data_IF_286945159196
#
_entry.id   IF_286945159196
#
_cell.length_a   1.000
_cell.length_b   1.000
_cell.length_c   1.000
_cell.angle_alpha   90.00
_cell.angle_beta   90.00
_cell.angle_gamma   90.00
#
_symmetry.space_group_name_H-M   'P 1'
#
loop_
_entity.id
_entity.type
_entity.pdbx_description
1 polymer ?
#
# COMPACT_ATOMS: atom_id res chain seq x y z
N UNK A 1 15.37 50.15 15.12
CA UNK A 1 16.81 50.22 14.25
C UNK A 1 17.95 49.20 14.31
N UNK A 2 17.85 48.53 13.61
CA UNK A 2 18.69 47.15 13.58
C UNK A 2 18.43 46.35 12.78
N UNK A 3 19.75 46.36 11.34
CA UNK A 3 19.43 45.88 9.81
C UNK A 3 19.88 44.37 9.87
N UNK A 4 19.94 43.56 9.14
CA UNK A 4 19.95 41.95 8.78
C UNK A 4 21.40 42.01 8.53
N UNK A 5 21.95 41.01 9.30
CA UNK A 5 23.15 40.35 8.84
C UNK A 5 23.00 39.78 7.70
N UNK A 6 24.16 40.33 6.54
CA UNK A 6 24.43 39.75 5.49
C UNK A 6 25.29 38.85 5.57
N UNK A 7 25.57 37.57 5.06
CA UNK A 7 26.31 36.28 5.36
C UNK A 7 27.09 36.46 3.73
N UNK A 8 28.51 36.95 3.23
CA UNK A 8 29.05 36.74 2.25
C UNK A 8 28.89 35.59 1.52
N UNK A 9 28.28 36.04 -0.10
CA UNK A 9 28.03 34.95 -1.06
C UNK A 9 29.36 34.50 -1.27
N UNK A 10 29.95 32.83 -1.47
CA UNK A 10 30.87 32.39 -2.32
C UNK A 10 31.09 32.83 -3.60
N UNK A 11 32.25 32.63 -3.83
CA UNK A 11 32.53 33.28 -5.57
C UNK A 11 33.61 31.81 -5.71
N UNK A 12 33.69 31.22 -6.94
CA UNK A 12 34.32 30.52 -7.63
C UNK A 12 35.97 30.87 -7.77
N UNK A 13 36.51 30.03 -8.41
CA UNK A 13 38.17 30.11 -8.65
C UNK A 13 38.81 31.47 -9.51
N UNK A 14 37.29 31.72 -10.52
CA UNK A 14 37.37 32.92 -11.36
C UNK A 14 36.58 34.39 -10.72
N UNK A 15 36.54 34.22 -9.86
CA UNK A 15 35.72 35.66 -8.92
C UNK A 15 34.40 35.76 -9.53
N UNK A 16 33.58 34.97 -9.68
CA UNK A 16 31.94 35.05 -10.09
C UNK A 16 31.20 34.43 -9.46
N UNK A 17 30.01 35.14 -8.82
CA UNK A 17 28.90 34.90 -8.14
C UNK A 17 28.54 33.16 -8.01
N UNK A 18 28.69 32.50 -7.56
CA UNK A 18 28.27 30.89 -7.29
C UNK A 18 26.37 31.15 -7.46
N UNK A 19 25.84 30.39 -8.25
CA UNK A 19 24.60 29.65 -7.99
C UNK A 19 24.38 28.92 -6.96
N UNK A 20 23.00 28.84 -5.88
CA UNK A 20 23.06 28.12 -4.54
C UNK A 20 23.22 26.66 -4.48
N UNK A 21 22.75 26.29 -6.06
CA UNK A 21 23.80 24.88 -5.80
C UNK A 21 25.05 24.40 -6.32
N UNK A 22 25.56 25.45 -6.74
CA UNK A 22 26.69 25.04 -6.62
C UNK A 22 27.73 25.51 -5.39
N UNK A 23 27.29 26.48 -4.33
CA UNK A 23 28.02 26.63 -3.66
C UNK A 23 27.57 25.44 -2.18
N UNK A 24 26.36 24.47 -1.98
CA UNK A 24 26.26 24.04 -1.56
C UNK A 24 26.93 22.46 -2.07
N UNK A 25 27.39 22.16 -3.07
CA UNK A 25 28.14 21.31 -3.45
C UNK A 25 29.56 21.93 -2.98
N UNK A 26 30.16 22.35 -3.43
CA UNK A 26 31.80 23.02 -2.74
C UNK A 26 32.24 22.68 -1.10
N UNK A 27 30.87 23.24 -0.17
CA UNK A 27 30.79 22.81 0.79
C UNK A 27 30.78 21.29 1.00
N UNK A 28 30.07 20.18 0.39
CA UNK A 28 30.37 18.95 0.43
C UNK A 28 31.31 18.19 0.05
N UNK A 29 32.07 18.64 -0.69
CA UNK A 29 33.68 18.31 -1.07
C UNK A 29 34.80 18.87 -0.27
N UNK A 30 34.77 20.32 0.16
CA UNK A 30 35.76 20.16 1.38
C UNK A 30 35.59 20.13 2.87
N UNK A 31 34.57 19.37 2.83
CA UNK A 31 34.58 17.89 4.07
C UNK A 31 35.37 16.92 3.96
N UNK A 32 35.36 16.64 3.24
CA UNK A 32 36.00 14.82 2.82
C UNK A 32 37.38 14.92 2.46
N UNK A 33 38.30 16.14 2.65
CA UNK A 33 39.36 16.58 2.38
C UNK A 33 40.64 17.14 3.81
N UNK A 34 39.70 16.99 4.70
CA UNK A 34 40.72 16.94 6.54
C UNK A 34 39.99 15.45 7.36
N UNK A 35 40.61 14.67 7.07
CA UNK A 35 40.62 13.06 7.54
C UNK A 35 41.74 12.58 7.44
N UNK A 36 42.90 13.09 6.90
CA UNK A 36 44.36 12.21 6.82
C UNK A 36 45.51 13.03 7.51
N UNK A 37 45.56 12.99 8.76
CA UNK A 37 46.78 12.95 9.67
C UNK A 37 46.81 12.03 10.76
N UNK A 38 47.74 11.46 10.78
CA UNK A 38 48.40 10.07 11.73
C UNK A 38 48.20 10.99 13.19
N UNK A 39 48.11 10.67 14.27
CA UNK A 39 48.36 10.16 15.45
C UNK A 39 48.71 8.89 15.92
N UNK A 40 49.63 8.14 16.08
CA UNK A 40 50.14 7.47 16.75
C UNK A 40 50.00 7.11 18.60
N UNK A 41 49.23 6.98 19.20
CA UNK A 41 49.20 6.60 20.78
C UNK A 41 48.98 4.62 20.09
N UNK A 42 49.73 4.47 21.00
CA UNK A 42 50.27 2.98 21.80
C UNK A 42 49.59 3.23 23.35
N UNK A 43 48.59 2.20 23.61
CA UNK A 43 48.34 1.86 24.64
C UNK A 43 47.53 0.57 24.80
N UNK A 44 48.89 -0.26 25.61
CA UNK A 44 48.89 -1.51 25.66
C UNK A 44 47.45 -2.16 26.49
N UNK A 45 46.61 -2.72 26.07
CA UNK A 45 45.73 -3.83 26.73
C UNK A 45 46.41 -5.68 26.68
N UNK A 46 47.19 -5.60 27.98
CA UNK A 46 47.57 -6.53 28.30
C UNK A 46 46.12 -7.56 28.84
N UNK A 47 45.84 -8.44 27.90
CA UNK A 47 44.81 -9.38 28.11
C UNK A 47 45.79 -10.61 27.83
N UNK A 48 45.52 -11.63 28.87
CA UNK A 48 46.19 -12.89 28.89
C UNK A 48 45.56 -13.84 27.97
N UNK A 49 46.14 -14.66 26.56
CA UNK A 49 45.89 -14.92 25.68
C UNK A 49 46.06 -16.88 26.34
N UNK A 50 45.38 -17.48 26.43
CA UNK A 50 45.34 -18.60 27.18
C UNK A 50 45.49 -19.82 26.02
N UNK A 51 46.07 -20.23 25.51
CA UNK A 51 46.91 -20.95 24.39
C UNK A 51 45.95 -22.08 24.91
N UNK A 52 44.72 -22.98 23.48
CA UNK A 52 44.76 -24.61 23.92
C UNK A 52 46.37 -25.59 23.72
N UNK A 53 45.57 -26.70 24.41
CA UNK A 53 46.48 -27.35 24.90
C UNK A 53 46.52 -28.30 23.36
N UNK A 54 47.41 -28.81 22.79
CA UNK A 54 47.36 -30.04 21.77
C UNK A 54 47.26 -31.50 22.09
N UNK A 55 45.95 -31.58 21.76
CA UNK A 55 45.82 -32.78 21.79
C UNK A 55 44.45 -33.48 21.43
N UNK A 56 44.25 -33.59 20.11
CA UNK A 56 42.95 -34.75 19.84
C UNK A 56 42.64 -34.64 17.83
N UNK A 57 43.51 -35.22 17.42
CA UNK A 57 42.98 -35.42 15.98
C UNK A 57 42.03 -36.35 16.22
N UNK A 58 40.93 -35.21 15.57
CA UNK A 58 39.27 -35.81 14.79
C UNK A 58 39.62 -34.95 13.46
N UNK A 59 39.70 -35.69 12.48
CA UNK A 59 39.11 -35.25 11.38
C UNK A 59 37.51 -35.20 11.09
N UNK A 60 37.25 -33.99 10.59
CA UNK A 60 35.95 -33.42 10.52
C UNK A 60 36.35 -32.78 9.10
N UNK A 61 36.19 -33.79 8.23
CA UNK A 61 36.40 -33.26 6.53
C UNK A 61 35.49 -32.21 6.89
N UNK A 62 35.19 -31.11 6.63
CA UNK A 62 33.92 -30.48 5.84
C UNK A 62 33.75 -30.70 4.80
N UNK A 63 33.21 -32.08 4.19
CA UNK A 63 32.73 -32.10 2.79
C UNK A 63 32.12 -31.17 2.10
N UNK A 64 33.49 -30.43 1.34
CA UNK A 64 32.83 -29.44 0.09
C UNK A 64 32.19 -30.40 -0.47
N UNK A 65 30.50 -30.51 -0.55
CA UNK A 65 29.93 -30.74 -1.63
C UNK A 65 30.34 -30.35 -2.96
N UNK A 66 30.88 -30.89 -3.32
CA UNK A 66 31.37 -30.44 -5.18
C UNK A 66 29.57 -30.28 -5.66
N UNK A 67 28.74 -29.11 -6.04
CA UNK A 67 27.62 -28.41 -6.15
C UNK A 67 27.81 -28.34 -7.83
N UNK A 68 29.17 -29.00 -8.17
CA UNK A 68 29.05 -29.42 -10.24
C UNK A 68 28.95 -30.88 -10.38
N UNK A 69 28.85 -31.95 -9.66
CA UNK A 69 28.92 -33.54 -10.18
C UNK A 69 27.44 -33.85 -9.47
N UNK A 70 26.15 -33.54 -9.13
CA UNK A 70 24.57 -34.32 -8.70
C UNK A 70 23.35 -32.90 -9.09
N UNK A 71 23.70 -32.38 -10.51
CA UNK A 71 22.26 -31.72 -11.44
C UNK A 71 22.47 -33.10 -12.15
N UNK A 72 21.78 -34.19 -11.64
CA UNK A 72 20.80 -34.70 -12.44
C UNK A 72 20.58 -34.24 -13.89
N UNK A 73 20.11 -34.66 -15.17
CA UNK A 73 19.75 -34.02 -16.31
C UNK A 73 17.93 -34.25 -15.64
N UNK A 74 17.48 -33.98 -14.87
CA UNK A 74 16.07 -34.43 -14.38
C UNK A 74 15.30 -32.83 -15.00
N UNK A 75 14.25 -33.19 -16.00
CA UNK A 75 13.65 -32.30 -16.93
C UNK A 75 12.15 -32.07 -15.80
N UNK A 76 12.45 -30.32 -15.97
CA UNK A 76 11.20 -29.89 -14.82
C UNK A 76 10.38 -29.36 -15.53
N UNK A 77 8.97 -29.74 -15.59
CA UNK A 77 8.21 -29.22 -16.58
C UNK A 77 7.37 -28.07 -15.82
N UNK A 78 7.59 -26.59 -16.05
CA UNK A 78 7.11 -25.39 -15.63
C UNK A 78 5.91 -25.02 -15.79
N UNK A 79 4.91 -25.90 -16.95
CA UNK A 79 3.75 -26.09 -17.46
C UNK A 79 3.04 -26.95 -16.72
N UNK A 80 3.58 -27.48 -15.33
CA UNK A 80 2.67 -28.97 -14.81
C UNK A 80 2.21 -27.69 -13.77
N UNK A 81 3.39 -27.18 -12.75
CA UNK A 81 3.46 -26.04 -12.23
C UNK A 81 1.87 -24.91 -11.78
N UNK A 82 2.68 -24.53 -13.36
CA UNK A 82 1.60 -23.48 -13.61
C UNK A 82 -0.16 -23.68 -13.83
N UNK A 83 -0.09 -24.78 -14.79
CA UNK A 83 -1.35 -26.08 -14.53
C UNK A 83 -2.27 -25.71 -13.51
N UNK A 84 -1.19 -26.78 -12.54
CA UNK A 84 -1.91 -27.10 -10.69
C UNK A 84 -2.09 -26.25 -10.18
N UNK A 85 -1.64 -24.82 -10.13
CA UNK A 85 -1.64 -23.81 -9.63
C UNK A 85 -2.72 -22.61 -10.14
N UNK A 86 -2.97 -23.25 -11.24
CA UNK A 86 -4.08 -22.13 -11.94
C UNK A 86 -3.92 -20.71 -11.59
N UNK A 87 -2.16 -20.47 -11.71
CA UNK A 87 -2.12 -18.92 -11.30
C UNK A 87 -1.98 -17.87 -12.28
N UNK A 88 -1.99 -18.68 -13.65
CA UNK A 88 -2.55 -17.83 -14.81
C UNK A 88 -3.90 -17.30 -15.00
N UNK A 89 -5.44 -17.87 -14.16
CA UNK A 89 -6.42 -17.83 -14.22
C UNK A 89 -6.75 -16.11 -13.44
N UNK A 90 -5.62 -16.32 -11.83
CA UNK A 90 -5.65 -15.02 -11.59
C UNK A 90 -4.90 -13.62 -11.94
N UNK A 91 -4.07 -14.51 -13.12
CA UNK A 91 -3.27 -13.37 -13.90
C UNK A 91 -4.07 -12.45 -15.09
N UNK A 92 -4.96 -13.51 -15.70
CA UNK A 92 -6.15 -12.76 -16.33
C UNK A 92 -7.08 -12.39 -15.70
N UNK A 93 -7.57 -12.48 -14.67
CA UNK A 93 -8.73 -12.07 -13.80
C UNK A 93 -7.94 -10.27 -13.06
N UNK A 94 -6.75 -10.41 -12.89
CA UNK A 94 -5.92 -9.27 -12.82
C UNK A 94 -6.00 -8.50 -13.96
N UNK A 95 -5.68 -9.08 -15.25
CA UNK A 95 -5.60 -8.38 -16.20
C UNK A 95 -7.20 -7.89 -16.77
N UNK A 96 -8.05 -8.51 -16.48
CA UNK A 96 -9.74 -7.51 -17.04
C UNK A 96 -10.10 -6.49 -15.64
N UNK A 97 -9.79 -6.81 -14.16
CA UNK A 97 -10.02 -6.24 -13.44
C UNK A 97 -9.33 -4.49 -13.36
N UNK A 98 -8.38 -4.83 -13.53
CA UNK A 98 -7.36 -3.40 -13.99
C UNK A 98 -7.18 -2.64 -15.30
N UNK A 99 -7.69 -1.52 -15.39
CA UNK A 99 -7.17 -0.74 -16.21
C UNK A 99 -5.93 -0.35 -16.25
N UNK A 100 -5.49 -0.20 -17.21
CA UNK A 100 -4.03 0.05 -17.40
C UNK A 100 -3.24 -0.33 -16.38
N UNK A 101 -1.78 0.19 -15.65
CA UNK A 101 -1.55 -0.25 -14.90
C UNK A 101 -0.04 -1.18 -15.13
N UNK A 102 0.12 -1.29 -16.34
CA UNK A 102 1.09 -1.99 -16.95
C UNK A 102 2.11 -2.26 -15.98
N UNK A 103 2.98 -1.16 -15.34
CA UNK A 103 4.13 -1.53 -14.55
C UNK A 103 3.60 -2.17 -13.57
N UNK A 104 2.21 -2.07 -12.16
CA UNK A 104 2.06 -2.63 -11.28
C UNK A 104 1.95 -4.40 -12.27
N UNK A 105 0.98 -4.65 -13.01
CA UNK A 105 0.79 -5.76 -13.81
C UNK A 105 2.00 -6.45 -14.38
N UNK A 106 2.81 -5.94 -14.49
CA UNK A 106 4.27 -6.78 -15.20
C UNK A 106 4.82 -7.03 -13.50
N UNK A 107 4.92 -6.07 -12.73
CA UNK A 107 5.84 -6.63 -11.59
C UNK A 107 5.02 -7.97 -10.64
N UNK A 108 4.11 -7.41 -10.47
CA UNK A 108 2.82 -9.03 -10.01
C UNK A 108 3.34 -10.04 -11.01
N UNK A 109 3.60 -10.32 -12.18
CA UNK A 109 3.80 -11.40 -13.08
C UNK A 109 5.61 -11.88 -12.97
N UNK A 110 5.90 -10.84 -12.55
CA UNK A 110 7.78 -11.55 -11.95
C UNK A 110 8.06 -11.79 -10.77
N UNK A 111 6.51 -11.63 -9.41
CA UNK A 111 6.66 -12.13 -8.36
C UNK A 111 6.26 -13.32 -8.72
N UNK A 112 5.10 -14.03 -9.57
CA UNK A 112 4.35 -14.82 -9.86
C UNK A 112 5.24 -15.94 -10.26
N UNK A 113 6.44 -15.41 -11.46
CA UNK A 113 7.06 -16.18 -12.37
C UNK A 113 8.06 -16.82 -10.87
N UNK A 114 8.43 -15.61 -9.95
CA UNK A 114 10.17 -15.91 -9.40
C UNK A 114 9.34 -17.46 -8.44
N UNK A 115 7.57 -17.00 -7.88
CA UNK A 115 7.30 -17.77 -7.13
C UNK A 115 7.27 -19.56 -7.51
N UNK A 116 6.80 -19.64 -8.99
CA UNK A 116 6.68 -20.68 -9.60
C UNK A 116 7.70 -21.46 -9.59
N UNK A 117 8.81 -20.51 -10.10
CA UNK A 117 10.30 -21.22 -10.51
C UNK A 117 10.83 -21.62 -8.61
N UNK A 118 10.58 -21.09 -7.84
CA UNK A 118 11.03 -21.41 -6.26
C UNK A 118 10.46 -22.72 -6.10
N UNK A 119 9.56 -22.78 -6.31
CA UNK A 119 8.18 -24.18 -5.97
C UNK A 119 8.56 -25.73 -6.95
N UNK A 120 9.25 -25.20 -7.91
CA UNK A 120 9.50 -26.11 -9.50
C UNK A 120 10.94 -26.50 -8.53
N UNK A 121 11.88 -25.77 -8.11
CA UNK A 121 13.37 -25.86 -7.55
C UNK A 121 12.92 -26.94 -6.15
N UNK A 122 12.02 -26.44 -5.37
CA UNK A 122 11.70 -27.63 -3.89
C UNK A 122 11.13 -28.77 -4.53
N UNK A 123 10.29 -28.79 -5.18
CA UNK A 123 9.76 -30.30 -6.21
C UNK A 123 10.47 -31.12 -6.51
N UNK A 124 12.29 -30.58 -7.23
CA UNK A 124 13.49 -31.39 -7.36
C UNK A 124 13.91 -30.90 -6.25
N UNK A 125 13.84 -31.02 -4.75
CA UNK A 125 14.85 -31.10 -4.06
C UNK A 125 15.56 -30.45 -3.85
N UNK A 126 16.04 -29.38 -4.47
CA UNK A 126 16.91 -27.85 -4.87
C UNK A 126 16.31 -27.44 -3.37
N UNK A 127 17.78 -26.89 -3.06
CA UNK A 127 17.59 -26.01 -1.65
C UNK A 127 17.06 -24.77 -2.12
N UNK A 128 15.92 -24.41 -1.55
CA UNK A 128 15.28 -23.01 -1.93
C UNK A 128 14.96 -22.29 -0.60
N UNK A 129 15.19 -20.93 -0.75
CA UNK A 129 14.89 -20.22 0.74
C UNK A 129 13.69 -19.59 0.48
N UNK A 130 12.51 -19.54 1.21
CA UNK A 130 11.36 -18.86 0.66
C UNK A 130 11.75 -17.53 0.79
N UNK A 131 11.37 -16.64 -0.41
CA UNK A 131 11.76 -15.17 -0.61
C UNK A 131 10.77 -14.51 0.73
N UNK A 132 11.21 -13.34 0.80
CA UNK A 132 10.75 -12.48 1.64
C UNK A 132 9.52 -11.40 0.60
N UNK A 133 8.26 -11.63 1.24
CA UNK A 133 7.00 -11.10 0.19
C UNK A 133 6.38 -10.00 0.93
N UNK A 134 6.90 -9.33 1.81
CA UNK A 134 6.42 -8.32 2.55
C UNK A 134 6.81 -7.26 1.20
N UNK A 135 5.25 -6.74 1.25
CA UNK A 135 5.23 -5.25 -0.15
C UNK A 135 4.74 -3.74 0.51
N UNK A 136 5.48 -3.12 -0.54
CA UNK A 136 4.83 -1.24 -0.15
C UNK A 136 4.43 -1.19 -1.08
N UNK A 137 3.02 -0.58 -1.21
CA UNK A 137 2.01 0.04 -2.25
C UNK A 137 1.50 1.26 -2.06
N UNK A 138 2.55 2.25 -2.79
CA UNK A 138 2.63 3.52 -3.21
C UNK A 138 1.51 4.35 -3.72
N UNK A 139 1.19 5.47 -3.81
CA UNK A 139 0.19 5.84 -4.93
C UNK A 139 -0.97 6.56 -4.28
N UNK A 140 -1.79 7.46 -4.91
CA UNK A 140 -3.04 8.47 -4.53
C UNK A 140 -3.87 6.87 -4.47
N UNK A 141 -5.27 7.52 -3.65
CA UNK A 141 -6.15 7.03 -3.13
C UNK A 141 -7.55 6.44 -4.85
N UNK A 142 -7.71 5.10 -5.02
CA UNK A 142 -8.32 4.79 -6.17
C UNK A 142 -7.74 4.29 -7.10
N UNK A 143 -6.44 3.84 -6.97
CA UNK A 143 -5.62 3.89 -7.60
C UNK A 143 -5.43 2.06 -7.85
N UNK A 144 -6.41 1.69 -6.83
CA UNK A 144 -6.42 -0.32 -7.13
C UNK A 144 -5.58 -1.18 -6.26
N UNK A 145 -4.68 -0.07 -5.31
CA UNK A 145 -3.84 -1.07 -4.52
C UNK A 145 -4.45 -2.10 -3.69
N UNK A 146 -5.86 -1.76 -3.04
CA UNK A 146 -6.24 -2.76 -2.60
C UNK A 146 -6.76 -4.11 -3.30
N UNK A 147 -7.29 -3.73 -4.23
CA UNK A 147 -7.73 -4.94 -5.42
C UNK A 147 -6.44 -5.51 -5.69
N UNK A 148 -5.50 -4.73 -6.32
CA UNK A 148 -3.84 -5.59 -6.09
C UNK A 148 -3.67 -6.80 -5.22
N UNK A 149 -3.65 -6.24 -4.17
CA UNK A 149 -3.44 -6.97 -2.40
C UNK A 149 -4.37 -8.20 -2.40
N UNK A 150 -5.82 -8.00 -2.83
CA UNK A 150 -6.53 -9.11 -3.18
C UNK A 150 -6.02 -10.29 -4.35
N UNK A 151 -5.47 -9.60 -5.23
CA UNK A 151 -4.91 -11.01 -6.46
C UNK A 151 -3.85 -11.41 -5.62
N UNK A 152 -3.23 -10.73 -4.95
CA UNK A 152 -1.69 -11.37 -4.60
C UNK A 152 -1.99 -12.11 -3.58
N UNK A 153 -3.15 -11.74 -2.45
CA UNK A 153 -3.45 -13.17 -1.61
C UNK A 153 -3.72 -14.15 -2.49
N UNK A 154 -4.66 -14.34 -3.12
CA UNK A 154 -5.06 -15.53 -4.51
C UNK A 154 -3.79 -15.75 -5.10
N UNK A 155 -3.19 -16.09 -5.52
CA UNK A 155 -1.84 -16.01 -6.54
C UNK A 155 -0.70 -16.85 -5.41
N UNK A 156 -1.01 -16.24 -3.89
CA UNK A 156 0.28 -16.40 -2.87
C UNK A 156 -0.31 -18.12 -2.49
N UNK A 157 -1.89 -17.92 -2.34
CA UNK A 157 -2.66 -19.24 -2.07
C UNK A 157 -2.04 -20.03 -2.42
N UNK A 158 -2.46 -19.89 -3.99
CA UNK A 158 -2.67 -20.90 -5.21
C UNK A 158 -1.24 -21.65 -5.10
N UNK A 159 0.00 -20.79 -5.22
CA UNK A 159 1.43 -21.17 -5.01
C UNK A 159 1.71 -21.74 -3.76
N UNK A 160 0.93 -22.02 -2.70
CA UNK A 160 1.30 -22.72 -1.44
C UNK A 160 2.21 -21.71 -0.64
N UNK A 161 2.29 -20.44 -0.61
CA UNK A 161 3.22 -19.75 0.24
C UNK A 161 2.36 -19.17 1.30
N UNK A 162 0.77 -19.12 1.05
CA UNK A 162 -0.01 -18.76 2.59
C UNK A 162 -0.87 -19.88 2.43
N UNK A 163 -1.60 -20.30 3.34
CA UNK A 163 -2.09 -21.31 3.50
C UNK A 163 -4.01 -20.64 3.18
N UNK A 164 -4.56 -19.92 3.86
CA UNK A 164 -5.42 -19.53 3.29
C UNK A 164 -6.22 -18.62 2.31
N UNK A 165 -5.37 -17.64 2.10
CA UNK A 165 -5.21 -16.45 1.27
C UNK A 165 -6.24 -15.24 0.85
N UNK A 166 -6.66 -15.27 2.24
CA UNK A 166 -7.60 -13.91 2.90
C UNK A 166 -6.91 -12.59 2.76
N UNK A 167 -6.91 -11.77 2.53
CA UNK A 167 -7.12 -10.63 2.89
C UNK A 167 -7.73 -9.68 3.67
N UNK A 168 -6.51 -9.44 5.04
CA UNK A 168 -7.72 -8.39 6.34
C UNK A 168 -6.79 -6.86 6.18
N UNK A 169 -8.16 -6.37 5.81
CA UNK A 169 -7.19 -4.88 5.72
C UNK A 169 -7.50 -4.09 6.82
N UNK A 170 -6.80 -3.29 7.20
CA UNK A 170 -6.91 -2.22 8.65
C UNK A 170 -6.51 -0.87 8.42
N UNK A 171 -6.81 -0.60 9.10
CA UNK A 171 -6.15 1.58 9.27
C UNK A 171 -5.46 1.13 10.66
N UNK A 172 -4.67 2.48 11.29
CA UNK A 172 -3.78 2.73 12.30
C UNK A 172 -4.63 2.46 13.15
N UNK A 173 -6.18 2.78 13.67
CA UNK A 173 -6.98 2.52 14.48
C UNK A 173 -7.48 1.37 15.03
N UNK A 174 -7.10 0.43 13.93
CA UNK A 174 -7.33 -0.96 14.23
C UNK A 174 -6.24 -1.74 14.97
N UNK A 175 -4.86 -1.12 14.88
CA UNK A 175 -3.84 -1.53 15.16
C UNK A 175 -3.41 -1.25 16.85
N UNK A 176 -3.94 0.38 16.72
CA UNK A 176 -2.95 1.15 18.23
C UNK A 176 -4.18 1.36 18.88
N UNK A 177 -4.01 0.76 19.94
CA UNK A 177 -4.40 1.35 21.47
C UNK A 177 -5.06 2.67 21.45
N UNK A 178 -6.15 2.69 22.89
CA UNK A 178 -6.52 4.35 23.07
C UNK A 178 -5.59 4.17 24.35
N UNK A 179 -5.22 3.18 25.07
CA UNK A 179 -4.35 3.38 26.58
C UNK A 179 -3.41 2.37 27.16
N UNK A 180 -1.66 2.66 27.64
CA UNK A 180 -0.88 2.30 27.94
C UNK A 180 -0.92 1.09 28.02
N UNK A 181 -0.36 0.09 27.29
CA UNK A 181 -0.49 -1.52 27.33
C UNK A 181 -1.44 -2.25 26.18
N UNK A 182 -2.67 -1.35 25.73
CA UNK A 182 -3.43 -2.02 25.06
C UNK A 182 -3.09 -2.30 23.31
N UNK A 183 -2.27 -1.58 22.56
CA UNK A 183 -1.49 -1.63 21.68
C UNK A 183 -0.79 -2.82 21.19
N UNK A 184 -0.04 -3.33 21.55
CA UNK A 184 0.55 -4.80 21.04
C UNK A 184 -0.44 -5.69 21.22
N UNK A 185 -1.23 -6.21 22.58
CA UNK A 185 -2.62 -7.11 22.62
C UNK A 185 -3.33 -6.90 21.16
N UNK A 186 -3.65 -5.70 21.18
CA UNK A 186 -4.57 -5.36 20.11
C UNK A 186 -3.70 -5.71 18.36
N UNK A 187 -2.70 -5.32 18.39
CA UNK A 187 -1.95 -5.81 17.06
C UNK A 187 -1.76 -7.00 16.85
N UNK A 188 -1.06 -7.96 17.96
CA UNK A 188 -1.39 -9.46 17.88
C UNK A 188 -2.30 -10.17 17.50
N UNK A 189 -4.21 -9.47 18.03
CA UNK A 189 -4.89 -10.04 17.24
C UNK A 189 -5.30 -10.09 16.57
N UNK A 190 -5.16 -8.71 15.63
CA UNK A 190 -4.98 -8.18 13.70
C UNK A 190 -4.21 -9.59 13.18
N UNK A 191 -2.79 -9.49 14.02
CA UNK A 191 -1.83 -10.00 13.39
C UNK A 191 -2.28 -11.83 12.92
N UNK A 192 -3.02 -12.39 14.22
CA UNK A 192 -3.54 -13.70 14.25
C UNK A 192 -4.50 -13.43 13.29
N UNK A 193 -5.39 -12.75 13.35
CA UNK A 193 -6.63 -12.80 12.36
C UNK A 193 -5.74 -12.92 10.56
N UNK A 194 -4.68 -11.96 10.74
CA UNK A 194 -4.38 -11.85 9.09
C UNK A 194 -3.72 -13.49 8.92
N UNK A 195 -3.00 -14.16 9.82
CA UNK A 195 -1.88 -15.74 9.68
C UNK A 195 -2.59 -16.09 8.94
N UNK A 196 -1.42 -16.88 7.55
CA UNK A 196 -2.54 -17.84 6.64
C UNK A 196 -2.41 -16.94 5.59
N UNK A 197 -2.41 -15.48 5.59
CA UNK A 197 -3.34 -14.48 4.49
C UNK A 197 -2.26 -13.50 4.18
N UNK A 198 -3.09 -12.20 3.70
CA UNK A 198 -2.35 -11.02 3.85
C UNK A 198 -3.00 -9.87 4.25
N UNK A 199 -1.74 -9.16 5.79
CA UNK A 199 -2.38 -8.41 6.61
C UNK A 199 -1.99 -6.76 5.60
N UNK A 200 -3.34 -6.06 4.93
CA UNK A 200 -3.01 -5.07 4.54
C UNK A 200 -3.62 -4.09 5.68
N UNK A 201 -2.25 -2.86 5.54
CA UNK A 201 -2.46 -2.03 6.37
C UNK A 201 -2.48 -0.37 5.34
N UNK A 202 -3.48 -0.13 5.14
CA UNK A 202 -4.00 1.21 4.36
C UNK A 202 -3.83 2.41 5.55
N UNK A 203 -2.47 3.33 5.02
CA UNK A 203 -2.16 4.92 5.35
C UNK A 203 -1.62 4.37 6.43
N UNK A 204 -0.30 3.43 5.53
CA UNK A 204 0.19 3.04 7.13
C UNK A 204 1.33 3.92 7.63
N UNK A 205 1.50 5.16 6.96
CA UNK A 205 2.86 5.86 7.53
C UNK A 205 1.92 6.47 8.92
N UNK A 206 0.83 6.89 8.86
CA UNK A 206 -0.12 7.01 10.57
C UNK A 206 0.16 6.21 12.03
N UNK A 207 1.14 5.24 11.65
CA UNK A 207 1.71 4.76 12.43
C UNK A 207 2.87 5.29 13.65
N UNK A 208 3.49 6.17 12.44
CA UNK A 208 4.29 7.04 12.92
C UNK A 208 4.27 8.30 12.65
N UNK A 209 3.09 9.51 14.13
CA UNK A 209 3.40 10.65 14.02
C UNK A 209 4.44 11.03 14.51
N UNK A 210 5.05 12.29 13.62
CA UNK A 210 6.17 13.25 14.65
C UNK A 210 5.42 13.80 15.50
N UNK A 211 4.27 14.49 15.99
CA UNK A 211 3.73 15.48 16.60
C UNK A 211 3.37 15.56 18.00
N UNK A 212 3.21 13.66 18.07
CA UNK A 212 3.40 13.19 19.36
C UNK A 212 4.19 12.30 20.15
N UNK A 213 4.85 12.26 21.48
CA UNK A 213 5.20 12.06 21.95
C UNK A 213 5.05 10.61 22.71
N UNK A 214 3.65 10.83 23.12
CA UNK A 214 2.56 10.11 23.58
C UNK A 214 2.24 8.95 22.37
N UNK A 215 2.68 9.09 21.43
CA UNK A 215 1.89 7.97 20.57
C UNK A 215 2.54 6.42 20.64
N UNK A 216 1.46 5.77 20.86
CA UNK A 216 1.46 4.25 20.53
C UNK A 216 1.62 3.58 19.37
N UNK A 217 2.01 4.22 18.34
CA UNK A 217 2.54 3.52 17.31
C UNK A 217 3.15 3.09 16.79
N UNK A 218 4.36 3.35 17.80
CA UNK A 218 5.64 2.52 17.70
C UNK A 218 5.38 1.49 18.12
N UNK A 219 4.82 1.16 19.44
CA UNK A 219 4.29 -0.11 19.83
C UNK A 219 3.47 -1.28 19.26
N UNK A 220 3.03 -0.69 17.86
CA UNK A 220 2.60 -1.45 16.90
C UNK A 220 3.52 -1.62 15.59
N UNK A 221 4.61 -0.76 15.47
CA UNK A 221 5.44 -0.72 14.81
C UNK A 221 6.32 -2.03 15.23
N UNK A 222 6.78 -1.95 16.48
CA UNK A 222 7.87 -3.58 16.74
C UNK A 222 7.32 -4.78 17.07
N UNK A 223 6.04 -4.40 17.28
CA UNK A 223 5.34 -6.01 17.05
C UNK A 223 5.30 -6.71 15.96
N UNK A 224 4.67 -5.44 14.51
CA UNK A 224 4.59 -5.81 13.68
C UNK A 224 6.36 -6.31 12.99
N UNK A 225 7.16 -5.41 13.35
CA UNK A 225 8.26 -5.86 12.82
C UNK A 225 9.45 -7.21 13.11
N UNK A 226 8.97 -7.59 14.39
CA UNK A 226 8.90 -9.41 15.30
C UNK A 226 8.02 -10.06 14.43
N UNK A 227 6.94 -9.59 13.91
CA UNK A 227 5.99 -10.82 13.41
C UNK A 227 6.72 -10.74 12.10
N UNK A 228 6.57 -9.63 11.39
CA UNK A 228 7.51 -10.20 9.63
C UNK A 228 8.84 -10.49 9.32
N UNK A 229 9.22 -10.93 10.43
CA UNK A 229 10.26 -11.69 10.93
C UNK A 229 10.14 -13.12 11.07
N UNK A 230 9.43 -13.68 12.26
CA UNK A 230 9.17 -14.74 13.17
C UNK A 230 7.90 -15.34 11.64
N UNK A 231 7.10 -14.83 11.52
CA UNK A 231 5.82 -15.27 10.66
C UNK A 231 5.80 -15.23 8.94
N UNK A 232 7.04 -14.99 8.44
CA UNK A 232 7.48 -14.47 7.52
C UNK A 232 6.92 -16.17 6.00
N UNK A 233 6.69 -17.12 6.76
CA UNK A 233 6.07 -18.25 5.79
C UNK A 233 5.17 -18.12 5.83
N UNK A 234 4.55 -17.63 6.46
CA UNK A 234 2.84 -17.09 6.47
C UNK A 234 2.40 -16.46 6.52
N UNK A 235 2.36 -15.40 6.88
CA UNK A 235 1.79 -13.89 6.63
C UNK A 235 2.72 -12.89 5.57
N UNK A 236 2.36 -12.26 4.69
CA UNK A 236 2.65 -10.86 4.04
C UNK A 236 2.16 -9.72 4.74
N UNK A 237 2.94 -8.62 4.69
CA UNK A 237 2.23 -7.67 5.06
C UNK A 237 2.90 -6.63 3.82
N UNK A 238 1.40 -5.90 3.61
CA UNK A 238 1.27 -4.90 2.87
C UNK A 238 1.18 -4.19 3.44
N UNK A 239 2.12 -2.81 2.86
CA UNK A 239 1.59 -1.18 3.76
C UNK A 239 1.64 -0.64 2.86
N UNK A 240 0.38 0.59 2.91
CA UNK A 240 0.18 1.09 1.52
C UNK A 240 -0.07 2.94 2.14
N UNK A 241 0.28 3.32 1.30
CA UNK A 241 -0.09 4.85 1.13
C UNK A 241 0.41 5.33 0.37
N UNK A 242 0.33 7.07 0.60
CA UNK A 242 0.73 8.16 -0.30
C UNK A 242 2.52 7.83 -0.40
N UNK A 243 2.78 8.29 -1.79
CA UNK A 243 4.24 7.66 -1.94
C UNK A 243 5.29 8.73 -0.91
N UNK A 244 5.15 9.73 -1.03
CA UNK A 244 6.36 10.59 -0.30
C UNK A 244 6.20 10.57 1.22
N UNK A 245 5.05 9.95 1.72
CA UNK A 245 4.69 9.87 3.08
C UNK A 245 5.35 8.46 3.78
N UNK A 246 5.05 7.45 2.76
CA UNK A 246 5.59 6.26 2.82
C UNK A 246 7.22 6.45 2.28
N UNK A 247 7.24 7.44 1.81
CA UNK A 247 9.49 7.39 2.02
C UNK A 247 9.37 8.44 3.58
N UNK A 248 8.68 8.79 4.01
CA UNK A 248 9.15 9.08 5.07
C UNK A 248 8.98 8.14 6.33
N UNK A 249 8.18 7.88 6.33
CA UNK A 249 7.28 6.27 7.42
C UNK A 249 8.55 5.44 7.21
N UNK A 250 9.54 4.90 6.22
CA UNK A 250 10.18 4.15 6.29
C UNK A 250 11.91 4.95 6.10
N UNK A 251 11.99 6.24 5.99
CA UNK A 251 13.32 6.98 6.74
C UNK A 251 13.04 7.02 8.33
N UNK A 252 12.11 7.17 8.72
CA UNK A 252 11.81 7.25 10.36
C UNK A 252 11.80 5.56 10.52
N UNK A 253 11.95 4.45 10.26
CA UNK A 253 11.29 3.28 10.44
C UNK A 253 12.61 2.56 9.75
N UNK A 254 13.66 2.61 9.56
CA UNK A 254 15.09 1.78 8.84
C UNK A 254 14.55 0.09 9.06
N UNK A 255 14.30 -0.27 9.59
CA UNK A 255 13.96 -1.73 10.18
C UNK A 255 12.90 -2.21 9.51
N UNK A 256 11.87 -1.40 9.18
CA UNK A 256 10.54 -1.81 8.17
C UNK A 256 10.98 -1.52 7.04
N UNK A 257 11.92 -0.50 6.51
CA UNK A 257 12.12 -0.89 5.12
C UNK A 257 12.98 -1.78 4.79
N UNK A 258 13.74 -2.21 5.65
CA UNK A 258 14.68 -3.63 4.86
C UNK A 258 14.05 -4.86 4.99
N UNK A 259 12.67 -5.09 5.79
CA UNK A 259 12.01 -6.05 5.79
C UNK A 259 11.24 -5.84 4.16
N UNK A 260 11.06 -4.82 3.75
CA UNK A 260 9.94 -4.93 2.57
C UNK A 260 10.63 -4.94 1.23
N UNK A 261 10.47 -6.20 0.52
CA UNK A 261 11.45 -6.55 -0.63
C UNK A 261 11.02 -6.29 -1.54
N UNK A 262 9.35 -5.58 -2.21
CA UNK A 262 8.68 -5.15 -3.11
C UNK A 262 8.24 -3.86 -3.25
N UNK A 263 8.88 -3.01 -3.16
CA UNK A 263 7.91 -1.34 -3.81
C UNK A 263 7.44 -1.37 -5.10
N UNK A 264 5.65 -0.99 -4.87
CA UNK A 264 5.24 -0.96 -6.21
C UNK A 264 4.56 0.17 -5.31
N UNK A 265 4.69 0.79 -7.07
CA UNK A 265 4.06 2.12 -7.46
C UNK A 265 3.05 2.12 -8.34
N UNK A 266 1.85 2.77 -7.86
CA UNK A 266 0.73 2.97 -8.44
C UNK A 266 0.32 4.04 -9.22
N UNK A 267 0.98 4.01 -10.00
CA UNK A 267 0.30 6.16 -10.78
C UNK A 267 -0.83 6.18 -10.83
N UNK A 268 -1.16 7.57 -11.00
CA UNK A 268 -2.75 8.23 -11.00
C UNK A 268 -2.97 7.61 -12.80
N UNK A 269 -3.99 7.86 -12.39
CA UNK A 269 -4.62 7.21 -14.27
C UNK A 269 -4.83 8.68 -15.24
N UNK A 270 -5.21 7.94 -16.58
CA UNK A 270 -5.45 9.35 -17.55
C UNK A 270 -6.55 9.07 -17.74
N UNK A 271 -7.46 10.42 -18.19
CA UNK A 271 -8.01 10.55 -18.61
C UNK A 271 -9.25 9.29 -19.21
N UNK A 272 -8.39 8.96 -20.65
CA UNK A 272 -8.80 8.18 -21.37
C UNK A 272 -9.13 6.45 -20.19
N UNK A 273 -8.09 6.37 -19.46
CA UNK A 273 -7.40 4.98 -18.78
C UNK A 273 -9.10 5.45 -17.44
N UNK A 274 -9.63 6.36 -16.73
CA UNK A 274 -10.70 6.70 -16.21
C UNK A 274 -11.96 6.51 -17.04
N UNK A 275 -11.72 7.07 -18.36
CA UNK A 275 -12.97 6.76 -18.85
C UNK A 275 -13.37 5.11 -18.94
N UNK A 276 -12.12 4.13 -19.54
CA UNK A 276 -12.51 2.94 -19.85
C UNK A 276 -12.63 2.22 -17.75
N UNK A 277 -12.07 3.03 -17.04
CA UNK A 277 -12.46 2.44 -15.50
C UNK A 277 -14.53 2.68 -15.63
N UNK A 278 -14.83 3.74 -15.99
CA UNK A 278 -15.73 4.17 -15.56
C UNK A 278 -16.50 3.30 -16.38
N UNK A 279 -16.57 3.18 -17.87
CA UNK A 279 -17.29 2.18 -18.53
C UNK A 279 -17.38 0.69 -18.22
N UNK A 280 -16.13 0.10 -17.48
CA UNK A 280 -16.31 -1.06 -16.73
C UNK A 280 -17.09 -1.10 -15.76
N UNK A 281 -16.74 0.13 -14.45
CA UNK A 281 -17.47 -0.18 -13.40
C UNK A 281 -19.87 -0.17 -13.72
N UNK A 282 -19.75 1.01 -14.86
CA UNK A 282 -21.34 1.02 -15.78
C UNK A 282 -21.36 -0.18 -15.73
N UNK A 283 -20.98 -1.11 -16.86
CA UNK A 283 -21.11 -2.26 -17.66
C UNK A 283 -21.34 -3.55 -15.79
N UNK A 284 -20.43 -3.44 -15.11
CA UNK A 284 -20.32 -4.17 -14.20
C UNK A 284 -21.87 -4.21 -12.97
N UNK A 285 -22.51 -3.00 -13.14
CA UNK A 285 -24.07 -2.42 -12.75
C UNK A 285 -25.17 -2.74 -13.47
N UNK A 286 -24.73 -3.24 -14.69
CA UNK A 286 -25.67 -3.48 -16.00
C UNK A 286 -26.25 -2.20 -16.10
N UNK A 287 -25.72 -1.50 -16.26
CA UNK A 287 -26.10 0.01 -16.69
C UNK A 287 -25.45 -0.01 -18.18
N UNK A 288 -25.73 1.37 -19.07
CA UNK A 288 -25.16 1.67 -20.48
C UNK A 288 -25.16 3.05 -20.82
N UNK A 289 -24.10 3.45 -21.23
CA UNK A 289 -23.69 5.08 -21.21
C UNK A 289 -24.14 5.68 -22.93
N UNK A 290 -25.20 6.10 -22.78
CA UNK A 290 -25.12 7.11 -23.69
C UNK A 290 -23.77 7.59 -25.33
N UNK A 291 -23.79 7.73 -25.75
CA UNK A 291 -23.02 8.65 -27.01
C UNK A 291 -22.59 9.83 -26.24
N UNK A 292 -23.59 10.51 -26.12
CA UNK A 292 -23.44 11.62 -25.25
C UNK A 292 -23.09 11.66 -23.98
N UNK A 293 -23.42 10.91 -23.40
CA UNK A 293 -23.01 10.52 -22.12
C UNK A 293 -21.65 10.04 -22.24
N UNK A 294 -21.28 9.07 -22.66
CA UNK A 294 -19.53 8.85 -22.83
C UNK A 294 -18.89 10.10 -23.18
N UNK A 295 -19.44 11.02 -23.79
CA UNK A 295 -18.41 12.53 -24.01
C UNK A 295 -18.59 13.53 -22.74
N UNK A 296 -19.95 13.55 -22.38
CA UNK A 296 -20.24 14.05 -20.93
C UNK A 296 -19.38 13.49 -19.94
N UNK A 297 -19.43 12.78 -19.92
CA UNK A 297 -18.20 11.83 -19.04
C UNK A 297 -17.05 12.12 -18.92
N UNK A 298 -16.25 11.92 -20.12
CA UNK A 298 -14.87 12.59 -20.93
C UNK A 298 -14.82 13.77 -20.12
N UNK A 299 -15.70 14.97 -20.71
CA UNK A 299 -15.47 16.03 -20.34
C UNK A 299 -15.75 16.33 -18.26
N UNK A 300 -16.11 15.58 -17.98
CA UNK A 300 -16.38 15.54 -16.26
C UNK A 300 -14.91 15.10 -15.80
N UNK A 301 -14.67 14.63 -16.34
CA UNK A 301 -13.21 13.88 -16.07
C UNK A 301 -12.07 14.67 -16.32
N UNK A 302 -11.84 15.28 -17.10
CA UNK A 302 -10.71 15.98 -17.70
C UNK A 302 -10.92 17.64 -16.52
N UNK A 303 -12.10 18.15 -16.23
CA UNK A 303 -12.67 19.04 -15.19
C UNK A 303 -12.41 18.29 -13.80
N UNK A 304 -12.45 17.53 -13.70
CA UNK A 304 -12.78 16.96 -12.17
C UNK A 304 -10.92 16.90 -11.61
N UNK A 305 -10.05 16.02 -12.40
CA UNK A 305 -8.64 15.60 -12.35
C UNK A 305 -8.14 17.02 -12.14
N UNK A 306 -8.31 18.62 -12.33
CA UNK A 306 -7.73 19.45 -11.93
C UNK A 306 -8.17 20.19 -10.66
N UNK A 307 -9.27 19.43 -10.25
CA UNK A 307 -10.04 20.03 -8.89
C UNK A 307 -9.66 19.00 -7.82
N UNK A 308 -9.79 19.70 -6.55
CA UNK A 308 -8.56 19.22 -5.30
C UNK A 308 -9.70 17.91 -4.47
N UNK A 309 -9.21 17.24 -3.94
CA UNK A 309 -9.61 15.92 -3.55
C UNK A 309 -9.90 14.94 -4.60
N UNK A 310 -9.33 15.09 -5.65
CA UNK A 310 -9.01 13.93 -6.81
C UNK A 310 -8.80 12.88 -6.62
N UNK A 311 -9.26 11.47 -6.38
CA UNK A 311 -9.33 10.30 -6.21
C UNK A 311 -9.20 9.21 -7.16
N UNK A 312 -8.94 9.44 -8.18
CA UNK A 312 -8.86 8.15 -9.60
C UNK A 312 -9.79 7.50 -9.36
N UNK A 313 -10.08 6.56 -9.58
CA UNK A 313 -11.28 5.25 -9.64
C UNK A 313 -12.33 5.33 -8.43
N UNK A 314 -11.68 6.11 -7.04
CA UNK A 314 -12.99 6.55 -6.45
C UNK A 314 -13.83 7.46 -7.00
N UNK A 315 -13.30 9.04 -7.26
CA UNK A 315 -13.74 10.40 -7.80
C UNK A 315 -14.94 9.73 -9.13
N UNK A 316 -14.58 8.75 -9.83
CA UNK A 316 -15.26 7.86 -10.88
C UNK A 316 -16.58 7.46 -10.52
N UNK A 317 -16.47 6.19 -9.42
CA UNK A 317 -17.57 5.70 -8.48
C UNK A 317 -18.30 6.82 -8.35
N UNK A 318 -18.32 7.73 -7.47
CA UNK A 318 -19.27 8.94 -6.86
C UNK A 318 -19.48 9.34 -8.26
N UNK A 319 -19.04 9.67 -9.45
CA UNK A 319 -19.64 10.27 -10.36
C UNK A 319 -20.57 9.66 -10.58
N UNK A 320 -20.34 8.14 -11.15
CA UNK A 320 -21.50 7.08 -11.62
C UNK A 320 -22.61 7.07 -11.02
N UNK A 321 -22.31 6.98 -9.43
CA UNK A 321 -23.19 6.76 -8.39
C UNK A 321 -24.44 8.04 -8.36
N UNK A 322 -23.57 9.37 -8.31
CA UNK A 322 -24.79 10.16 -8.43
C UNK A 322 -25.57 10.77 -10.13
N UNK A 323 -24.84 10.20 -10.96
CA UNK A 323 -25.27 9.83 -12.58
C UNK A 323 -26.44 8.95 -12.30
N UNK A 324 -26.32 8.07 -11.55
CA UNK A 324 -27.62 7.15 -11.51
C UNK A 324 -28.78 7.63 -10.32
N UNK A 325 -28.31 7.91 -9.37
CA UNK A 325 -29.56 9.36 -8.79
C UNK A 325 -30.03 10.27 -9.36
N UNK A 326 -29.71 10.76 -10.53
CA UNK A 326 -30.05 11.78 -11.62
C UNK A 326 -30.98 11.01 -12.20
N UNK A 327 -30.90 9.90 -13.18
CA UNK A 327 -31.91 9.02 -13.84
C UNK A 327 -32.68 8.81 -13.17
N UNK A 328 -32.63 7.89 -11.99
CA UNK A 328 -33.11 7.49 -11.22
C UNK A 328 -34.99 8.85 -11.25
N UNK A 329 -34.65 10.14 -10.70
CA UNK A 329 -35.02 11.29 -10.42
C UNK A 329 -36.06 11.88 -11.41
N UNK A 330 -35.38 11.71 -13.05
CA UNK A 330 -35.61 12.02 -14.47
C UNK A 330 -36.65 10.89 -14.30
N UNK A 331 -36.23 9.75 -14.54
CA UNK A 331 -37.62 8.82 -14.63
C UNK A 331 -38.57 8.70 -13.82
N UNK A 332 -38.31 9.15 -12.67
CA UNK A 332 -39.34 9.06 -11.74
C UNK A 332 -40.05 10.63 -11.76
N UNK A 333 -39.73 11.79 -12.55
CA UNK A 333 -40.61 12.43 -12.83
C UNK A 333 -41.14 12.27 -14.38
N UNK A 334 -40.65 11.73 -15.07
CA UNK A 334 -40.93 11.36 -16.61
C UNK A 334 -42.51 11.16 -17.08
N UNK A 335 -43.33 10.88 -15.67
CA UNK A 335 -44.66 10.58 -15.70
C UNK A 335 -45.31 9.41 -17.28
N UNK A 336 -44.72 8.61 -17.94
CA UNK A 336 -44.96 7.72 -18.76
C UNK A 336 -44.32 6.68 -18.68
N UNK A 337 -44.97 5.64 -19.06
CA UNK A 337 -44.54 4.23 -19.33
C UNK A 337 -42.66 4.08 -19.59
N UNK A 338 -41.95 3.47 -18.41
CA UNK A 338 -40.34 3.44 -18.97
C UNK A 338 -40.61 2.02 -19.92
N UNK A 339 -39.38 1.78 -20.91
CA UNK A 339 -38.93 1.01 -21.23
C UNK A 339 -37.25 0.09 -20.45
N UNK A 340 -37.01 -0.94 -20.78
CA UNK A 340 -35.99 -1.37 -20.10
C UNK A 340 -34.70 -0.43 -20.85
N UNK A 341 -34.71 -0.29 -22.08
CA UNK A 341 -33.35 0.87 -22.12
C UNK A 341 -34.11 1.84 -21.34
N UNK A 342 -34.79 2.33 -21.19
CA UNK A 342 -34.62 3.87 -19.91
C UNK A 342 -34.31 3.69 -18.75
N UNK A 343 -34.32 2.05 -18.58
CA UNK A 343 -33.83 1.67 -16.97
C UNK A 343 -32.22 1.62 -16.88
N UNK A 344 -31.74 1.24 -17.75
CA UNK A 344 -30.26 0.98 -18.17
C UNK A 344 -29.58 2.22 -18.31
N UNK A 345 -29.90 3.10 -18.94
CA UNK A 345 -29.35 3.86 -20.26
C UNK A 345 -28.82 4.54 -18.98
N UNK A 346 -27.65 5.72 -18.97
CA UNK A 346 -27.33 6.67 -18.19
C UNK A 346 -27.04 8.01 -19.41
N UNK A 347 -27.59 8.86 -19.34
CA UNK A 347 -27.56 10.33 -20.36
C UNK A 347 -26.70 11.04 -20.03
N UNK A 348 -26.59 11.86 -20.90
CA UNK A 348 -25.61 13.10 -21.00
C UNK A 348 -25.93 14.15 -19.28
N UNK A 349 -27.01 14.02 -19.72
CA UNK A 349 -27.66 14.95 -18.43
C UNK A 349 -27.44 14.40 -17.12
N UNK A 350 -27.50 13.37 -17.08
CA UNK A 350 -27.45 12.75 -15.59
C UNK A 350 -25.96 13.05 -15.42
N UNK A 351 -25.18 13.39 -16.00
CA UNK A 351 -23.59 13.83 -15.89
C UNK A 351 -23.48 15.05 -15.68
N UNK A 352 -24.07 16.09 -16.91
CA UNK A 352 -23.63 17.50 -17.35
C UNK A 352 -24.06 18.13 -15.50
N UNK A 353 -25.32 17.50 -15.16
CA UNK A 353 -25.85 18.19 -13.99
C UNK A 353 -24.88 18.19 -12.86
N UNK A 354 -23.75 17.78 -12.91
CA UNK A 354 -22.76 18.10 -11.91
C UNK A 354 -22.13 19.42 -11.63
N UNK A 355 -22.01 19.72 -10.27
CA UNK A 355 -21.11 20.88 -10.12
C UNK A 355 -19.98 21.06 -10.43
N UNK A 356 -19.14 20.27 -11.02
CA UNK A 356 -17.97 19.88 -12.04
C UNK A 356 -18.05 21.15 -13.10
N UNK A 357 -19.41 20.74 -13.57
CA UNK A 357 -19.94 21.92 -14.40
C UNK A 357 -19.90 23.57 -14.21
N UNK A 358 -20.55 23.59 -13.73
CA UNK A 358 -21.11 24.88 -12.79
C UNK A 358 -19.85 26.02 -12.16
N UNK A 359 -19.01 26.93 -12.45
CA UNK A 359 -18.53 27.81 -12.42
C UNK A 359 -18.27 28.00 -10.51
N UNK A 360 -19.40 27.80 -9.74
CA UNK A 360 -19.46 27.81 -8.84
C UNK A 360 -19.06 26.70 -7.97
N UNK A 361 -17.65 27.19 -7.33
CA UNK A 361 -17.03 26.63 -6.01
C UNK A 361 -18.36 26.07 -4.88
N UNK A 362 -19.05 25.23 -5.12
CA UNK A 362 -20.13 25.27 -4.20
C UNK A 362 -19.26 23.83 -3.37
N UNK A 363 -18.43 23.35 -2.61
CA UNK A 363 -18.31 22.43 -1.68
C UNK A 363 -18.75 20.98 -2.26
N UNK A 364 -18.77 20.31 -2.68
CA UNK A 364 -19.10 18.95 -2.61
C UNK A 364 -18.77 18.24 -1.33
N UNK A 365 -18.32 18.84 -0.47
CA UNK A 365 -18.13 18.21 1.00
C UNK A 365 -18.76 17.89 1.78
N UNK A 366 -20.18 18.29 1.35
CA UNK A 366 -21.73 18.19 2.42
C UNK A 366 -22.12 16.59 2.44
N UNK A 367 -21.98 15.89 1.45
CA UNK A 367 -22.30 14.34 1.87
C UNK A 367 -21.97 13.65 1.92
N UNK A 368 -20.62 13.31 1.99
CA UNK A 368 -19.65 12.37 2.08
C UNK A 368 -19.41 12.27 3.85
N UNK A 369 -20.13 12.64 4.68
CA UNK A 369 -19.33 12.42 5.98
C UNK A 369 -20.41 12.38 6.86
N UNK A 370 -21.33 12.08 6.58
CA UNK A 370 -22.16 11.10 7.66
C UNK A 370 -22.23 9.35 8.24
N UNK A 371 -21.59 9.11 7.70
CA UNK A 371 -20.76 7.79 7.96
C UNK A 371 -19.82 7.65 9.51
N UNK A 372 -19.29 9.13 9.44
CA UNK A 372 -18.23 8.79 10.39
C UNK A 372 -18.19 9.89 11.51
N UNK A 373 -19.49 10.48 12.24
CA UNK A 373 -19.78 11.09 13.46
C UNK A 373 -21.14 10.40 13.94
N UNK A 374 -21.07 8.91 14.61
CA UNK A 374 -21.64 8.23 15.74
C UNK A 374 -21.14 8.10 16.98
N UNK A 375 -20.70 8.68 17.62
CA UNK A 375 -19.83 8.07 18.50
C UNK A 375 -18.84 8.97 19.34
N UNK A 376 -19.33 9.81 20.03
CA UNK A 376 -18.78 10.95 21.22
C UNK A 376 -19.90 12.27 21.66
N UNK A 377 -20.53 12.05 22.45
CA UNK A 377 -20.85 12.77 23.77
C UNK A 377 -21.82 12.65 24.41
N UNK A 378 -21.70 11.84 25.47
CA UNK A 378 -22.74 11.64 26.21
C UNK A 378 -22.21 11.60 28.15
N UNK A 379 -22.09 12.67 28.48
CA UNK A 379 -21.74 12.95 30.30
C UNK A 379 -22.78 13.48 30.58
N UNK A 380 -23.14 12.85 31.64
CA UNK A 380 -23.51 13.37 32.99
C UNK A 380 -24.92 13.86 32.99
N UNK A 381 -25.54 12.70 34.02
CA UNK A 381 -26.08 13.45 35.43
C UNK A 381 -27.23 12.51 36.08
N UNK A 382 -27.16 11.67 37.13
CA UNK A 382 -28.50 11.21 37.67
C UNK A 382 -29.69 11.53 37.96
N UNK A 383 -30.99 10.92 37.77
CA UNK A 383 -31.61 11.14 39.12
C UNK A 383 -32.07 9.90 39.00
N UNK A 384 -32.52 9.33 39.67
CA UNK A 384 -33.35 8.32 40.50
C UNK A 384 -35.08 8.55 40.51
N UNK A 385 -35.87 7.69 39.65
CA UNK A 385 -37.21 7.52 40.58
C UNK A 385 -37.73 6.18 40.42
N UNK A 386 -38.07 4.99 41.27
CA UNK A 386 -39.00 3.84 40.90
C UNK A 386 -40.69 4.13 40.50
N UNK A 387 -40.77 3.18 39.87
CA UNK A 387 -42.19 2.65 40.58
C UNK A 387 -42.73 2.59 39.16
N UNK A 388 -43.21 1.14 39.23
CA UNK A 388 -44.93 0.82 38.56
C UNK A 388 -44.85 -0.76 37.61
N UNK A 389 -44.86 -1.29 38.17
CA UNK A 389 -45.24 -2.76 37.38
C UNK A 389 -46.71 -2.91 36.18
N UNK A 390 -47.10 -3.00 35.34
CA UNK A 390 -48.43 -3.85 35.10
C UNK A 390 -48.48 -4.08 33.95
N UNK A 391 -48.25 -5.52 33.33
CA UNK A 391 -48.90 -6.96 32.79
C UNK A 391 -50.47 -5.95 32.09
N UNK A 392 -50.04 -7.25 30.70
CA UNK A 392 -51.50 -7.50 29.83
C UNK A 392 -51.21 -6.54 28.56
N UNK A 393 -51.19 -7.59 27.37
CA UNK A 393 -51.76 -8.17 26.59
C UNK A 393 -50.87 -8.61 25.48
#
# INVERSE_FOLDING_TARGET
MASPDMTPRGRDTTGRPLEPDEAERERLLGRTRMGAERGSVSEEFSGKVVAPEKGAKTGSAVDSVNFSEAVSEEVADVQSVVRDSRVYEVLEELDRELVALEPVKRRIREIAALLVIDRLREEMGLRSERPTLHMSFTGAPGTGKTTVALRMASILHRLGYIDKGQLVAVTRDDLVGQYVGHTAPKTKDVVKRATGGILFIDEAYYLHRLDNERDYGPEAIEVLLQVMESERQNLVVVMAGYKDRMEEFFQANPGMGSRIAHHIHFPDYTVDELLQIARLMVDQQGYELSEDAVQALHDYIERRIERPRFSNGRSIRNAIERARMRQANRLFEANRKLTKKDLVTLEADDIRQSSVFSDTQEDESELGDAGAQAGGDGDGAGASSEVGASALS
#
